data_IF_495691221515
#
_entry.id   IF_495691221515
#
_cell.length_a   1.000
_cell.length_b   1.000
_cell.length_c   1.000
_cell.angle_alpha   90.00
_cell.angle_beta   90.00
_cell.angle_gamma   90.00
#
_symmetry.space_group_name_H-M   'P 1'
#
loop_
_entity.id
_entity.type
_entity.pdbx_description
1 polymer ?
#
# COMPACT_ATOMS: atom_id res chain seq x y z
N UNK A 1 -30.94 -62.58 -37.24
CA UNK A 1 -30.66 -61.26 -36.67
C UNK A 1 -30.36 -60.57 -38.05
N UNK A 2 -31.38 -59.29 -38.14
CA UNK A 2 -31.12 -58.54 -39.27
C UNK A 2 -29.83 -57.17 -38.93
N UNK A 3 -28.90 -57.95 -39.35
CA UNK A 3 -27.53 -56.77 -39.39
C UNK A 3 -27.58 -55.54 -40.01
N UNK A 4 -28.02 -55.52 -41.27
CA UNK A 4 -28.62 -54.14 -41.69
C UNK A 4 -29.49 -53.48 -40.57
N UNK A 5 -30.35 -53.31 -39.47
CA UNK A 5 -31.05 -52.92 -38.80
C UNK A 5 -30.04 -52.01 -37.52
N UNK A 6 -28.97 -53.37 -37.16
CA UNK A 6 -28.45 -53.35 -36.14
C UNK A 6 -26.91 -51.61 -36.63
N UNK A 7 -26.58 -51.98 -38.09
CA UNK A 7 -25.82 -51.15 -39.10
C UNK A 7 -26.62 -49.58 -38.43
N UNK A 8 -27.56 -49.79 -39.09
CA UNK A 8 -28.40 -48.38 -38.94
C UNK A 8 -28.48 -47.57 -37.91
N UNK A 9 -29.02 -48.84 -36.80
CA UNK A 9 -28.83 -48.52 -35.22
C UNK A 9 -27.80 -47.70 -34.57
N UNK A 10 -26.94 -48.33 -35.03
CA UNK A 10 -25.10 -47.92 -34.33
C UNK A 10 -24.71 -46.65 -35.16
N UNK A 11 -25.23 -46.44 -36.32
CA UNK A 11 -24.78 -45.57 -37.46
C UNK A 11 -25.85 -43.92 -36.79
N UNK A 12 -27.22 -44.11 -36.67
CA UNK A 12 -27.80 -43.21 -35.84
C UNK A 12 -27.70 -42.96 -34.26
N UNK A 13 -27.01 -43.35 -33.14
CA UNK A 13 -26.84 -43.45 -32.26
C UNK A 13 -25.08 -42.27 -32.18
N UNK A 14 -23.93 -42.87 -33.32
CA UNK A 14 -22.99 -41.70 -33.86
C UNK A 14 -23.55 -40.52 -34.04
N UNK A 15 -25.11 -40.33 -34.66
CA UNK A 15 -25.22 -38.99 -35.80
C UNK A 15 -25.72 -38.31 -34.28
N UNK A 16 -26.89 -38.84 -33.49
CA UNK A 16 -27.12 -38.35 -31.91
C UNK A 16 -25.90 -38.11 -31.09
N UNK A 17 -24.92 -38.53 -30.95
CA UNK A 17 -23.67 -38.14 -29.78
C UNK A 17 -23.15 -37.20 -30.65
N UNK A 18 -22.58 -37.03 -31.53
CA UNK A 18 -22.46 -36.13 -32.49
C UNK A 18 -23.12 -34.64 -32.49
N UNK A 19 -24.12 -34.83 -32.72
CA UNK A 19 -25.45 -33.56 -32.61
C UNK A 19 -25.41 -32.97 -30.93
N UNK A 20 -25.40 -34.37 -30.02
CA UNK A 20 -25.32 -33.52 -28.51
C UNK A 20 -24.04 -32.79 -28.59
N UNK A 21 -22.45 -33.46 -29.26
CA UNK A 21 -21.46 -32.78 -28.77
C UNK A 21 -21.55 -31.34 -29.48
N UNK A 22 -22.10 -31.50 -30.68
CA UNK A 22 -22.07 -29.79 -31.59
C UNK A 22 -23.47 -28.92 -30.61
N UNK A 23 -23.95 -29.19 -30.30
CA UNK A 23 -25.28 -28.45 -29.37
C UNK A 23 -24.29 -27.83 -28.22
N UNK A 24 -23.65 -29.08 -27.43
CA UNK A 24 -23.16 -28.64 -26.07
C UNK A 24 -22.25 -27.57 -26.22
N UNK A 25 -20.96 -27.32 -27.49
CA UNK A 25 -19.85 -26.59 -27.82
C UNK A 25 -20.53 -25.29 -27.68
N UNK A 26 -21.72 -25.51 -29.53
CA UNK A 26 -22.42 -24.31 -29.30
C UNK A 26 -23.31 -23.33 -28.44
N UNK A 27 -23.59 -24.29 -27.12
CA UNK A 27 -24.42 -23.29 -25.93
C UNK A 27 -23.22 -23.02 -25.23
N UNK A 28 -22.28 -23.55 -25.06
CA UNK A 28 -21.09 -23.27 -24.34
C UNK A 28 -20.20 -21.72 -25.13
N UNK A 29 -20.62 -22.23 -26.12
CA UNK A 29 -19.53 -20.87 -26.93
C UNK A 29 -18.19 -21.50 -26.67
N UNK A 30 -17.70 -22.78 -26.38
CA UNK A 30 -16.47 -23.14 -26.12
C UNK A 30 -16.23 -24.38 -26.98
N UNK A 31 -14.71 -24.27 -27.93
CA UNK A 31 -14.09 -25.46 -28.62
C UNK A 31 -13.85 -26.79 -27.66
N UNK A 32 -13.99 -26.66 -26.77
CA UNK A 32 -13.21 -27.48 -25.72
C UNK A 32 -14.58 -27.25 -24.36
N UNK A 33 -15.15 -28.70 -24.03
CA UNK A 33 -15.94 -28.14 -22.87
C UNK A 33 -15.33 -29.43 -21.53
N UNK A 34 -14.82 -30.32 -22.03
CA UNK A 34 -14.25 -31.28 -21.29
C UNK A 34 -12.13 -31.96 -21.47
N UNK A 35 -12.10 -32.47 -20.45
CA UNK A 35 -10.94 -33.15 -21.21
C UNK A 35 -10.89 -34.25 -22.25
N UNK A 36 -12.36 -34.83 -22.46
CA UNK A 36 -12.66 -35.93 -23.30
C UNK A 36 -12.28 -35.04 -24.39
N UNK A 37 -12.42 -34.27 -25.17
CA UNK A 37 -12.31 -33.23 -26.32
C UNK A 37 -10.77 -33.34 -26.81
N UNK A 38 -10.49 -32.98 -25.53
CA UNK A 38 -8.53 -32.42 -25.75
C UNK A 38 -8.09 -32.48 -24.67
N UNK A 39 -7.19 -33.18 -24.10
CA UNK A 39 -6.90 -33.50 -22.74
C UNK A 39 -6.04 -32.22 -22.30
N UNK A 40 -5.07 -32.51 -23.65
CA UNK A 40 -3.87 -31.45 -23.49
C UNK A 40 -4.35 -30.00 -24.00
N UNK A 41 -5.27 -29.44 -24.75
CA UNK A 41 -5.82 -27.94 -24.86
C UNK A 41 -6.46 -27.74 -24.05
N UNK A 42 -7.59 -29.02 -23.34
CA UNK A 42 -8.14 -28.19 -21.70
C UNK A 42 -7.31 -27.99 -20.84
N UNK A 43 -5.99 -28.79 -20.24
CA UNK A 43 -4.88 -28.23 -19.39
C UNK A 43 -4.07 -26.93 -19.86
N UNK A 44 -3.68 -26.97 -21.22
CA UNK A 44 -3.41 -25.27 -21.11
C UNK A 44 -4.45 -24.08 -20.71
N UNK A 45 -5.58 -24.63 -21.34
CA UNK A 45 -6.87 -23.29 -21.07
C UNK A 45 -6.88 -23.01 -19.90
N UNK A 46 -6.96 -24.07 -19.07
CA UNK A 46 -7.37 -23.66 -17.83
C UNK A 46 -5.95 -23.29 -16.83
N UNK A 47 -4.62 -22.97 -17.60
CA UNK A 47 -4.02 -22.66 -16.77
C UNK A 47 -4.25 -21.46 -17.45
N UNK A 48 -4.04 -21.02 -18.64
CA UNK A 48 -4.41 -19.56 -19.30
C UNK A 48 -5.59 -18.78 -18.25
N UNK A 49 -6.15 -19.76 -18.01
CA UNK A 49 -7.63 -19.00 -17.13
C UNK A 49 -7.02 -18.42 -15.41
N UNK A 50 -6.31 -19.41 -15.49
CA UNK A 50 -5.81 -19.08 -13.94
C UNK A 50 -5.04 -18.39 -14.27
N UNK A 51 -3.81 -18.10 -14.84
CA UNK A 51 -2.91 -16.74 -15.31
C UNK A 51 -4.14 -15.39 -15.23
N UNK A 52 -5.27 -15.59 -16.31
CA UNK A 52 -5.87 -14.14 -16.51
C UNK A 52 -6.65 -13.98 -14.99
N UNK A 53 -6.68 -14.85 -14.25
CA UNK A 53 -7.61 -14.38 -13.35
C UNK A 53 -6.16 -13.53 -12.60
N UNK A 54 -5.24 -14.07 -12.10
CA UNK A 54 -4.27 -14.02 -11.25
C UNK A 54 -3.70 -12.85 -12.18
N UNK A 55 -3.49 -12.07 -13.32
CA UNK A 55 -3.47 -10.53 -13.95
C UNK A 55 -4.09 -9.84 -13.75
N UNK A 56 -6.11 -10.05 -13.53
CA UNK A 56 -7.46 -9.65 -13.57
C UNK A 56 -6.84 -8.73 -11.79
N UNK A 57 -6.80 -9.86 -10.80
CA UNK A 57 -6.77 -9.80 -9.37
C UNK A 57 -5.18 -8.27 -9.50
N UNK A 58 -3.96 -8.93 -10.10
CA UNK A 58 -3.09 -8.00 -9.97
C UNK A 58 -3.47 -6.49 -10.31
N UNK A 59 -4.34 -6.04 -11.57
CA UNK A 59 -4.55 -5.24 -12.06
C UNK A 59 -5.66 -4.51 -10.87
N UNK A 60 -6.53 -5.29 -9.97
CA UNK A 60 -7.22 -4.44 -9.11
C UNK A 60 -6.63 -3.95 -8.07
N UNK A 61 -5.68 -4.77 -7.82
CA UNK A 61 -4.77 -3.98 -6.71
C UNK A 61 -3.83 -2.88 -6.99
N UNK A 62 -3.35 -3.05 -7.99
CA UNK A 62 -2.89 -1.89 -8.32
C UNK A 62 -4.02 -0.47 -8.63
N UNK A 63 -4.35 -1.08 -9.09
CA UNK A 63 -5.52 0.60 -8.93
C UNK A 63 -5.54 0.56 -7.52
N UNK A 64 -5.82 -0.12 -6.54
CA UNK A 64 -6.20 0.24 -5.19
C UNK A 64 -5.29 0.94 -4.56
N UNK A 65 -3.95 0.51 -4.96
CA UNK A 65 -2.72 0.84 -4.74
C UNK A 65 -2.47 2.59 -5.51
N UNK A 66 -3.11 3.03 -6.50
CA UNK A 66 -3.06 4.12 -6.99
C UNK A 66 -3.87 4.73 -6.24
N UNK A 67 -5.17 4.40 -6.03
CA UNK A 67 -5.96 4.89 -4.80
C UNK A 67 -5.76 5.38 -3.31
N UNK A 68 -4.38 4.44 -2.63
CA UNK A 68 -4.17 4.87 -2.00
C UNK A 68 -2.58 6.04 -2.19
N UNK A 69 -2.38 6.03 -3.25
CA UNK A 69 -1.60 7.21 -3.52
C UNK A 69 -1.84 8.41 -3.67
N UNK A 70 -3.22 8.64 -4.30
CA UNK A 70 -4.55 9.25 -4.47
C UNK A 70 -4.80 10.39 -3.20
N UNK A 71 -5.22 9.52 -2.54
CA UNK A 71 -5.40 9.83 -0.54
C UNK A 71 -4.18 10.54 -0.33
N UNK A 72 -2.89 9.81 -0.22
CA UNK A 72 -2.07 10.51 0.57
C UNK A 72 -1.28 12.01 -0.49
N UNK A 73 -1.38 11.85 -1.89
CA UNK A 73 -1.41 13.35 -1.91
C UNK A 73 -2.23 14.21 -2.14
N UNK A 74 -3.28 14.20 -2.21
CA UNK A 74 -4.47 14.91 -1.62
C UNK A 74 -3.95 15.12 0.42
N UNK A 75 -3.49 14.86 0.84
CA UNK A 75 -3.32 15.19 2.03
C UNK A 75 -1.70 15.92 2.22
N UNK A 76 -1.06 15.22 1.60
CA UNK A 76 0.55 16.02 1.21
C UNK A 76 0.29 17.56 0.69
N UNK A 77 -0.67 17.82 -0.63
CA UNK A 77 -0.63 18.85 -1.13
C UNK A 77 -1.97 20.04 -0.20
N UNK A 78 -2.53 19.73 1.40
CA UNK A 78 -2.93 20.39 1.52
C UNK A 78 -1.97 20.96 3.20
N UNK A 79 -1.27 19.68 3.23
CA UNK A 79 -0.26 20.75 4.10
C UNK A 79 0.83 21.02 3.91
N UNK A 80 1.37 20.93 2.45
CA UNK A 80 2.42 21.75 1.46
C UNK A 80 1.83 23.05 1.51
N UNK A 81 0.21 23.49 1.41
CA UNK A 81 -0.28 24.66 1.49
C UNK A 81 0.01 25.62 2.67
N UNK A 82 -0.52 24.79 3.68
CA UNK A 82 -0.48 25.28 5.24
C UNK A 82 1.52 25.36 5.31
N UNK A 83 2.22 24.84 5.07
CA UNK A 83 3.24 25.28 5.33
C UNK A 83 3.98 26.53 4.60
N UNK A 84 2.96 26.75 2.93
CA UNK A 84 3.62 28.17 2.88
C UNK A 84 3.04 29.10 2.98
N UNK A 85 1.98 28.79 3.89
CA UNK A 85 1.11 29.70 4.59
C UNK A 85 2.02 30.21 5.82
N UNK A 86 2.23 29.12 6.04
CA UNK A 86 3.26 29.39 8.24
C UNK A 86 4.66 30.51 7.62
N UNK A 87 5.24 29.81 6.24
CA UNK A 87 6.45 30.64 5.91
C UNK A 87 5.79 32.09 5.73
N UNK A 88 4.95 32.62 5.11
CA UNK A 88 4.35 33.73 5.10
C UNK A 88 4.20 34.42 6.31
N UNK A 89 3.84 34.17 7.20
CA UNK A 89 2.81 34.61 8.51
C UNK A 89 4.51 34.22 9.53
N UNK A 90 5.70 33.40 9.25
CA UNK A 90 6.62 33.76 9.71
C UNK A 90 7.79 35.00 9.40
N UNK A 91 7.73 35.00 7.70
CA UNK A 91 8.31 36.34 7.43
C UNK A 91 7.73 37.69 7.62
N UNK A 92 6.12 37.34 7.92
CA UNK A 92 5.36 38.74 8.10
C UNK A 92 5.89 39.33 10.07
N UNK A 93 6.08 38.28 10.73
CA UNK A 93 6.32 38.28 12.05
C UNK A 93 8.06 39.00 12.16
N UNK A 94 8.61 38.45 10.82
CA UNK A 94 10.18 38.96 11.21
C UNK A 94 10.09 40.74 11.04
N UNK A 95 9.03 40.93 10.70
CA UNK A 95 9.08 42.54 9.93
C UNK A 95 8.99 43.18 11.88
N UNK A 96 10.00 44.60 11.53
CA UNK A 96 10.65 45.13 12.83
C UNK A 96 9.24 46.08 12.50
N UNK A 97 8.16 46.14 11.90
CA UNK A 97 7.18 47.21 11.83
C UNK A 97 6.20 46.88 13.20
N UNK A 98 5.94 45.44 13.39
CA UNK A 98 4.92 44.61 13.94
C UNK A 98 5.30 44.80 15.45
N UNK A 99 3.91 45.21 16.17
CA UNK A 99 3.86 45.31 17.96
C UNK A 99 4.67 43.61 18.59
N UNK A 100 4.67 43.84 19.41
CA UNK A 100 4.58 42.39 20.32
C UNK A 100 3.10 42.06 19.69
N UNK A 101 2.15 42.88 20.16
CA UNK A 101 0.61 42.29 20.26
C UNK A 101 0.38 41.84 18.98
N UNK A 102 0.96 42.06 17.76
CA UNK A 102 0.77 41.77 16.36
C UNK A 102 1.54 40.02 16.19
N UNK A 103 2.71 40.16 16.62
CA UNK A 103 3.26 38.84 16.60
C UNK A 103 2.76 38.09 17.58
N UNK A 104 2.30 37.86 18.40
CA UNK A 104 1.79 37.00 19.33
C UNK A 104 0.16 36.50 18.64
N UNK A 105 -0.58 37.40 18.00
CA UNK A 105 -1.43 36.94 16.99
C UNK A 105 -1.22 36.15 16.21
N UNK A 106 -0.11 36.23 15.50
CA UNK A 106 0.94 36.06 14.31
C UNK A 106 1.52 34.63 14.74
N UNK A 107 1.37 34.47 15.96
CA UNK A 107 1.57 33.26 16.50
C UNK A 107 0.54 32.40 16.71
N UNK A 108 -0.19 32.88 17.19
CA UNK A 108 -1.61 31.81 17.54
C UNK A 108 -1.94 31.43 16.18
N UNK A 109 -1.64 32.17 15.04
CA UNK A 109 -1.99 31.42 13.71
C UNK A 109 -1.11 30.56 13.17
N UNK A 110 0.26 30.61 13.44
CA UNK A 110 0.92 29.08 13.40
C UNK A 110 1.01 28.25 14.38
N UNK A 111 0.38 28.70 15.62
CA UNK A 111 0.01 27.14 16.22
C UNK A 111 -1.02 26.41 15.94
N UNK A 112 -2.21 27.24 15.00
CA UNK A 112 -3.26 26.65 15.17
C UNK A 112 -3.38 25.60 13.32
N UNK A 113 -2.10 26.03 12.48
CA UNK A 113 -1.70 25.77 11.32
C UNK A 113 -1.31 24.50 12.00
N UNK A 114 -0.23 24.50 12.98
CA UNK A 114 0.58 23.31 13.43
C UNK A 114 -0.32 22.11 13.70
N UNK A 115 -1.39 23.06 14.51
CA UNK A 115 -2.66 21.57 14.77
C UNK A 115 -2.99 21.06 13.60
N UNK A 116 -3.43 21.84 12.67
CA UNK A 116 -4.24 21.35 11.82
C UNK A 116 -3.49 19.95 10.40
N UNK A 117 -2.16 20.63 10.83
CA UNK A 117 -1.13 19.51 9.81
C UNK A 117 -1.32 18.43 10.72
N UNK A 118 -1.30 18.02 12.12
CA UNK A 118 -1.31 17.51 13.13
C UNK A 118 -2.38 16.61 12.81
N UNK A 119 -3.27 17.31 12.67
CA UNK A 119 -5.16 16.56 12.35
C UNK A 119 -5.15 16.02 10.79
N UNK A 120 -4.64 16.86 9.84
CA UNK A 120 -4.56 16.31 8.42
C UNK A 120 -3.61 14.45 8.56
N UNK A 121 -2.20 15.02 9.03
CA UNK A 121 -1.48 13.64 9.47
C UNK A 121 -2.06 12.84 9.79
N UNK A 122 -2.87 12.82 10.98
CA UNK A 122 -2.96 11.39 11.59
C UNK A 122 -4.45 10.77 11.26
N UNK A 123 -5.49 11.77 10.37
CA UNK A 123 -6.69 11.42 9.66
C UNK A 123 -6.92 11.15 8.11
N UNK A 124 -5.38 11.51 7.76
CA UNK A 124 -5.79 11.03 6.30
C UNK A 124 -5.09 9.78 6.56
N UNK A 125 -6.20 8.75 5.55
CA UNK A 125 -6.63 7.28 6.49
C UNK A 125 -7.01 6.71 5.02
N UNK A 126 -6.53 5.39 4.47
CA UNK A 126 -7.27 4.48 3.31
C UNK A 126 -7.18 3.10 4.16
N UNK A 127 -8.58 2.69 3.83
CA UNK A 127 -9.25 1.54 4.78
C UNK A 127 -8.40 1.24 6.02
N UNK A 128 -8.89 2.34 6.92
CA UNK A 128 -8.57 2.39 8.47
C UNK A 128 -6.99 2.29 8.42
N UNK A 129 -6.42 2.11 7.81
CA UNK A 129 -4.54 2.37 7.87
C UNK A 129 -4.38 4.41 7.81
N UNK A 130 -3.27 4.66 8.68
CA UNK A 130 -3.08 5.96 8.58
C UNK A 130 -1.83 5.72 6.99
N UNK A 131 -1.64 6.99 6.17
CA UNK A 131 -0.79 6.83 5.07
C UNK A 131 0.01 8.04 5.39
N UNK A 132 0.18 9.11 6.35
CA UNK A 132 1.35 9.89 6.42
C UNK A 132 1.27 10.45 7.70
N UNK A 133 1.25 9.49 8.87
CA UNK A 133 1.34 9.40 10.02
C UNK A 133 2.95 9.42 10.68
N UNK A 134 3.27 8.71 9.75
CA UNK A 134 5.05 7.62 9.62
C UNK A 134 4.51 6.26 10.10
N UNK A 135 3.71 5.96 10.65
CA UNK A 135 3.50 4.65 11.30
C UNK A 135 3.88 3.47 9.59
N UNK A 136 3.35 3.93 8.49
CA UNK A 136 3.81 3.36 7.66
C UNK A 136 5.41 2.77 7.36
N UNK A 137 6.41 3.47 8.15
CA UNK A 137 7.36 3.25 8.07
C UNK A 137 7.52 1.92 8.56
N UNK A 138 9.07 1.09 8.35
CA UNK A 138 9.58 0.07 8.95
C UNK A 138 9.58 -0.02 10.14
N UNK A 139 8.64 -1.09 10.65
CA UNK A 139 8.12 -1.08 12.30
C UNK A 139 9.01 -2.06 12.71
N UNK A 140 10.36 -1.47 13.68
CA UNK A 140 10.67 -2.37 14.72
C UNK A 140 10.20 -3.02 15.87
N UNK A 141 9.95 -4.20 16.11
CA UNK A 141 9.53 -4.84 17.32
C UNK A 141 10.54 -5.13 18.16
N UNK A 142 10.64 -4.43 19.86
CA UNK A 142 11.58 -4.92 20.66
C UNK A 142 10.63 -5.78 21.78
N UNK A 143 11.41 -6.26 21.72
CA UNK A 143 11.21 -7.72 23.01
C UNK A 143 11.33 -6.77 24.61
N UNK A 144 11.81 -5.85 24.62
CA UNK A 144 12.34 -5.19 26.01
C UNK A 144 11.56 -3.69 26.07
N UNK A 145 10.70 -4.09 27.37
CA UNK A 145 9.74 -2.78 27.56
C UNK A 145 10.35 -1.16 27.89
N UNK A 146 11.61 -1.36 27.97
CA UNK A 146 12.33 -0.30 27.57
C UNK A 146 12.61 0.51 26.34
N UNK A 147 12.48 0.04 25.26
CA UNK A 147 12.53 0.49 24.23
C UNK A 147 11.59 0.90 23.24
N UNK A 148 10.79 1.94 23.74
CA UNK A 148 9.29 2.22 22.66
C UNK A 148 9.36 2.82 21.04
N UNK A 149 10.20 3.05 20.28
CA UNK A 149 10.52 3.43 19.24
C UNK A 149 11.91 3.61 18.97
N UNK A 150 12.15 2.31 17.62
CA UNK A 150 13.55 2.35 16.93
C UNK A 150 12.93 2.98 15.30
N UNK A 151 14.16 4.24 15.38
CA UNK A 151 13.80 4.74 13.83
C UNK A 151 14.78 3.53 13.19
N UNK A 152 14.57 2.69 12.30
CA UNK A 152 15.61 2.31 11.61
C UNK A 152 15.98 3.23 9.69
N UNK A 153 17.06 3.08 9.63
CA UNK A 153 16.94 3.76 7.70
C UNK A 153 16.40 2.33 7.15
N UNK A 154 16.34 2.86 5.49
CA UNK A 154 16.24 1.88 4.63
C UNK A 154 17.27 0.38 4.11
N UNK A 155 18.18 1.18 4.59
CA UNK A 155 19.35 0.48 4.07
C UNK A 155 19.19 -0.91 5.13
N UNK A 156 18.37 -1.49 6.13
CA UNK A 156 18.49 -2.58 7.25
C UNK A 156 17.78 -3.41 5.86
N UNK A 157 18.38 -4.62 5.96
CA UNK A 157 17.75 -5.96 5.53
C UNK A 157 16.54 -6.42 6.98
N UNK A 158 15.34 -6.89 6.17
CA UNK A 158 14.83 -7.55 7.29
C UNK A 158 15.33 -8.76 8.22
N UNK A 159 15.31 -8.59 8.83
CA UNK A 159 15.83 -9.86 10.11
C UNK A 159 15.99 -9.52 11.97
N UNK A 160 16.39 -10.50 12.30
CA UNK A 160 16.72 -10.05 13.72
C UNK A 160 17.73 -10.23 14.06
N UNK A 161 17.96 -8.62 15.43
CA UNK A 161 19.00 -8.31 15.39
C UNK A 161 19.31 -8.12 16.57
N UNK A 162 20.57 -8.69 17.50
CA UNK A 162 20.59 -8.54 19.32
C UNK A 162 20.90 -7.24 19.29
N UNK A 163 20.34 -6.49 19.99
CA UNK A 163 20.80 -4.86 20.25
C UNK A 163 21.65 -4.95 22.21
N UNK A 164 22.31 -4.83 22.20
CA UNK A 164 22.85 -4.49 23.40
C UNK A 164 22.91 -2.86 24.18
N UNK A 165 22.16 -2.80 25.30
CA UNK A 165 22.30 -1.87 25.74
C UNK A 165 23.82 -1.46 26.62
N UNK A 166 24.68 -1.15 26.18
CA UNK A 166 25.85 -1.21 26.89
C UNK A 166 25.84 0.40 27.94
N UNK A 167 25.10 1.43 27.88
CA UNK A 167 25.06 2.53 28.69
C UNK A 167 23.70 3.27 29.01
N UNK A 168 22.64 3.35 29.75
CA UNK A 168 21.64 4.02 29.83
C UNK A 168 21.96 5.59 29.39
N UNK A 169 20.83 5.93 28.54
CA UNK A 169 20.79 7.27 28.13
C UNK A 169 20.35 7.93 29.20
N UNK A 170 21.75 9.06 29.30
CA UNK A 170 21.51 10.09 30.37
C UNK A 170 21.34 11.32 29.70
N UNK A 171 20.83 12.48 30.14
CA UNK A 171 20.16 13.13 29.84
C UNK A 171 21.67 14.20 29.29
N UNK A 172 21.78 14.42 28.07
CA UNK A 172 22.84 15.48 27.54
C UNK A 172 23.07 16.68 28.65
N UNK A 173 24.40 16.46 29.51
CA UNK A 173 24.76 17.59 30.36
C UNK A 173 25.40 18.33 29.29
N UNK A 174 24.40 19.98 29.54
CA UNK A 174 25.32 20.82 28.32
C UNK A 174 26.70 21.15 28.05
N UNK A 175 26.76 21.28 26.61
CA UNK A 175 27.97 21.21 26.09
C UNK A 175 28.81 22.30 26.37
N UNK A 176 28.47 22.91 27.21
CA UNK A 176 29.82 23.96 28.15
C UNK A 176 30.15 23.59 28.87
N UNK A 177 30.62 22.11 29.11
CA UNK A 177 31.97 21.80 30.63
C UNK A 177 32.89 21.10 29.05
N UNK A 178 33.16 20.71 27.65
CA UNK A 178 33.75 20.37 26.51
C UNK A 178 34.41 21.66 26.52
N UNK A 179 33.95 22.57 26.41
CA UNK A 179 35.04 23.73 26.26
C UNK A 179 35.98 24.23 27.12
N UNK A 180 35.55 23.96 28.36
CA UNK A 180 36.47 24.29 28.80
C UNK A 180 38.40 23.64 29.28
N UNK A 181 38.22 22.51 28.95
CA UNK A 181 39.20 21.63 28.88
C UNK A 181 40.36 22.08 27.70
N UNK A 182 40.20 23.07 26.79
CA UNK A 182 41.18 22.91 26.02
C UNK A 182 41.61 24.56 26.01
N UNK A 183 41.85 25.52 26.71
CA UNK A 183 42.37 26.33 27.27
C UNK A 183 43.54 26.31 28.23
N UNK A 184 43.80 24.85 28.60
CA UNK A 184 44.75 24.82 29.96
C UNK A 184 45.82 24.44 29.08
#
# INVERSE_FOLDING_TARGET
TNISAIIANNALQKAQDRLSNSIQKLSSGYKINSSADDPAGCAISEKMRVQLRGLSQSDNNVTDGISVLNTAEGGLIEIQSMLTRMKELSVQAANDVNSDDERSAIQGEIDNINKEIDRISSQTEFNTQSLIDGNLSRRVYSDYQGVNQLKISDSFTAGIYGVTVTQDARQAVSYTHLRAHETG
#
